data_IF_263983437248
#
_entry.id   IF_263983437248
#
_cell.length_a   1.000
_cell.length_b   1.000
_cell.length_c   1.000
_cell.angle_alpha   90.00
_cell.angle_beta   90.00
_cell.angle_gamma   90.00
#
_symmetry.space_group_name_H-M   'P 1'
#
loop_
_entity.id
_entity.type
_entity.pdbx_description
1 polymer ?
#
# COMPACT_ATOMS: atom_id res chain seq x y z
N UNK A 1 5.77 -7.16 9.86
CA UNK A 1 5.37 -6.49 11.34
C UNK A 1 5.12 -5.28 11.25
N UNK A 2 6.83 -5.16 11.54
CA UNK A 2 6.66 -3.19 11.57
C UNK A 2 5.32 -2.34 10.80
N UNK A 3 5.39 -2.90 10.00
CA UNK A 3 4.14 -2.23 8.61
C UNK A 3 2.60 -2.36 9.46
N UNK A 4 2.45 -3.42 9.97
CA UNK A 4 1.38 -4.12 11.01
C UNK A 4 1.48 -2.97 11.89
N UNK A 5 2.40 -2.37 12.57
CA UNK A 5 2.27 -1.90 14.17
C UNK A 5 2.29 -0.25 13.50
N UNK A 6 2.26 0.04 12.52
CA UNK A 6 2.85 1.40 12.15
C UNK A 6 1.16 1.79 11.56
N UNK A 7 0.45 1.16 10.74
CA UNK A 7 -0.53 1.32 10.54
C UNK A 7 -2.55 1.85 11.47
N UNK A 8 -1.95 0.60 11.97
CA UNK A 8 -3.13 0.89 13.45
C UNK A 8 -2.76 1.99 13.93
N UNK A 9 -1.49 2.79 13.95
CA UNK A 9 -1.24 3.88 14.87
C UNK A 9 -1.29 4.89 13.91
N UNK A 10 -1.71 4.72 12.90
CA UNK A 10 -2.23 6.22 12.03
C UNK A 10 -0.73 6.31 10.99
N UNK A 11 0.47 5.97 11.26
CA UNK A 11 1.28 6.09 10.69
C UNK A 11 1.12 5.46 9.69
N UNK A 12 2.29 6.25 8.09
CA UNK A 12 2.36 5.63 7.07
C UNK A 12 3.14 4.41 7.14
N UNK A 13 2.90 3.52 6.28
CA UNK A 13 3.51 1.77 6.52
C UNK A 13 4.69 2.48 5.47
N UNK A 14 5.31 3.19 4.67
CA UNK A 14 6.82 4.06 4.45
C UNK A 14 7.48 4.04 5.19
N UNK A 15 7.13 4.39 6.81
CA UNK A 15 8.29 4.79 7.44
C UNK A 15 9.00 3.44 8.03
N UNK A 16 8.82 1.89 7.22
CA UNK A 16 9.74 0.98 7.90
C UNK A 16 10.63 0.43 6.65
N UNK A 17 10.49 1.61 5.31
CA UNK A 17 11.02 1.45 4.44
C UNK A 17 12.83 1.86 4.67
N UNK A 18 13.36 3.36 5.74
CA UNK A 18 14.24 4.20 6.40
C UNK A 18 14.74 2.68 6.66
N UNK A 19 14.77 2.12 7.95
CA UNK A 19 15.59 0.92 8.49
C UNK A 19 16.04 0.05 7.63
N UNK A 20 15.11 -0.41 6.68
CA UNK A 20 14.96 -1.62 5.85
C UNK A 20 16.14 -1.39 4.85
N UNK A 21 16.04 0.04 4.33
CA UNK A 21 16.90 0.22 3.29
C UNK A 21 18.23 0.45 3.88
N UNK A 22 18.39 0.98 4.94
CA UNK A 22 20.05 1.52 5.53
C UNK A 22 20.33 -0.03 6.02
N UNK A 23 19.77 -0.60 6.26
CA UNK A 23 20.38 -2.07 7.33
C UNK A 23 20.46 -2.81 5.72
N UNK A 24 19.83 -2.89 4.66
CA UNK A 24 20.42 -3.61 3.31
C UNK A 24 21.66 -3.19 2.84
N UNK A 25 21.84 -1.49 2.92
CA UNK A 25 23.14 -1.30 1.75
C UNK A 25 24.08 -1.08 3.20
N UNK A 26 23.96 -1.17 4.45
CA UNK A 26 24.70 -1.76 5.17
C UNK A 26 25.42 -2.89 5.17
N UNK A 27 24.60 -3.99 5.48
CA UNK A 27 25.21 -5.54 4.73
C UNK A 27 25.73 -5.46 3.65
N UNK A 28 25.18 -4.90 2.63
CA UNK A 28 25.95 -4.98 1.09
C UNK A 28 27.26 -4.42 0.76
N UNK A 29 27.38 -3.28 2.08
CA UNK A 29 28.68 -2.49 1.97
C UNK A 29 30.04 -3.03 2.85
N UNK A 30 29.16 -4.62 3.52
CA UNK A 30 29.85 -5.11 4.39
C UNK A 30 30.43 -3.92 5.44
N UNK A 31 29.43 -3.13 6.24
CA UNK A 31 29.77 -1.86 7.19
C UNK A 31 30.03 -2.50 8.68
N UNK A 32 30.56 -2.45 9.70
CA UNK A 32 30.38 -2.51 10.96
C UNK A 32 29.13 -2.28 11.60
N UNK A 33 28.90 -3.04 12.73
CA UNK A 33 27.39 -3.06 13.12
C UNK A 33 26.96 -1.87 13.97
N UNK A 34 28.12 -1.00 14.64
CA UNK A 34 27.98 0.32 15.35
C UNK A 34 27.45 1.16 14.10
N UNK A 35 28.26 1.45 12.68
CA UNK A 35 27.85 1.85 11.71
C UNK A 35 26.91 2.30 10.92
N UNK A 36 26.20 0.69 10.84
CA UNK A 36 24.36 0.41 10.54
C UNK A 36 23.65 0.63 11.65
N UNK A 37 23.83 0.32 12.95
CA UNK A 37 23.11 1.09 13.99
C UNK A 37 22.49 1.97 14.12
N UNK A 38 23.91 3.00 13.74
CA UNK A 38 23.64 4.83 13.90
C UNK A 38 22.39 5.25 12.65
N UNK A 39 23.50 4.48 11.14
CA UNK A 39 22.62 4.91 9.96
C UNK A 39 20.84 4.38 10.38
N UNK A 40 20.72 3.29 10.94
CA UNK A 40 19.19 2.63 11.43
C UNK A 40 18.73 3.85 12.04
N UNK A 41 19.00 4.49 13.07
CA UNK A 41 18.67 4.96 14.30
C UNK A 41 18.07 6.68 13.36
N UNK A 42 19.05 6.97 12.59
CA UNK A 42 19.21 8.79 11.56
C UNK A 42 17.84 8.10 10.96
N UNK A 43 17.94 7.02 9.80
CA UNK A 43 16.89 6.63 9.00
C UNK A 43 15.11 6.71 9.76
N UNK A 44 15.41 5.95 10.78
CA UNK A 44 13.95 5.95 11.13
C UNK A 44 13.55 7.11 11.75
N UNK A 45 14.03 7.95 12.24
CA UNK A 45 13.67 9.20 12.65
C UNK A 45 13.35 9.98 11.88
N UNK A 46 13.87 9.86 10.44
CA UNK A 46 13.72 10.68 9.26
C UNK A 46 12.71 10.40 8.50
N UNK A 47 11.83 8.78 8.60
CA UNK A 47 11.40 8.25 7.43
C UNK A 47 9.90 8.81 8.24
N UNK A 48 9.31 8.56 9.53
CA UNK A 48 8.20 8.90 10.48
C UNK A 48 7.21 9.22 9.51
N UNK A 49 6.42 9.77 9.21
CA UNK A 49 5.63 10.32 8.64
C UNK A 49 3.96 10.21 8.87
N UNK A 50 3.28 10.77 9.06
CA UNK A 50 1.40 10.39 9.09
C UNK A 50 0.72 9.74 7.94
N UNK A 51 0.08 8.89 8.22
CA UNK A 51 -0.87 8.37 7.39
C UNK A 51 -2.21 9.39 6.72
N UNK A 52 -2.15 10.72 6.88
CA UNK A 52 -2.69 11.73 6.42
C UNK A 52 -2.54 11.85 4.67
N UNK A 53 -1.45 11.40 4.29
CA UNK A 53 -0.89 11.59 3.05
C UNK A 53 -1.55 10.22 2.30
N UNK A 54 -2.04 9.43 2.82
CA UNK A 54 -3.34 7.99 2.47
C UNK A 54 -4.81 8.61 2.66
N UNK A 55 -4.95 9.09 3.08
CA UNK A 55 -6.42 9.79 3.33
C UNK A 55 -7.04 10.90 2.77
N UNK A 56 -8.34 10.77 2.13
CA UNK A 56 -9.18 11.24 1.15
C UNK A 56 -8.47 11.76 0.08
N UNK A 57 -8.00 13.43 -0.32
CA UNK A 57 -7.60 13.75 -1.94
C UNK A 57 -6.09 13.60 -1.77
N UNK A 58 -5.80 12.28 -2.31
CA UNK A 58 -4.40 11.32 -2.59
C UNK A 58 -3.22 12.38 -3.33
N UNK A 59 -2.41 13.42 -3.12
CA UNK A 59 -1.66 14.21 -3.75
C UNK A 59 -0.10 13.25 -4.19
N UNK A 60 0.66 13.97 -5.16
CA UNK A 60 1.79 13.35 -5.84
C UNK A 60 2.80 12.49 -4.70
N UNK A 61 2.29 13.19 -3.25
CA UNK A 61 3.51 12.66 -2.12
C UNK A 61 3.14 11.15 -2.10
N UNK A 62 2.16 10.29 -2.24
CA UNK A 62 1.89 9.20 -2.03
C UNK A 62 2.89 8.15 -3.05
N UNK A 63 3.45 9.06 -4.21
CA UNK A 63 3.79 8.44 -5.10
C UNK A 63 5.59 8.36 -4.63
N UNK A 64 5.99 9.47 -4.64
CA UNK A 64 7.10 9.99 -4.01
C UNK A 64 7.76 9.19 -3.09
N UNK A 65 7.25 9.48 -1.78
CA UNK A 65 7.27 9.21 -0.58
C UNK A 65 8.34 8.08 -0.10
N UNK A 66 8.32 7.19 -0.81
CA UNK A 66 9.11 5.62 -0.52
C UNK A 66 10.68 6.13 -1.30
N UNK A 67 10.73 6.94 -2.57
CA UNK A 67 11.91 7.69 -3.10
C UNK A 67 12.50 8.60 -2.06
N UNK A 68 11.90 9.34 -1.40
CA UNK A 68 12.38 10.01 -0.80
C UNK A 68 13.12 9.35 0.74
N UNK A 69 12.31 8.94 1.34
CA UNK A 69 12.90 7.73 2.15
C UNK A 69 14.22 7.08 1.66
N UNK A 70 14.37 6.30 0.61
CA UNK A 70 15.49 5.93 -0.60
C UNK A 70 16.83 6.95 0.08
N UNK A 71 16.18 8.41 -0.80
CA UNK A 71 17.19 9.36 -0.69
C UNK A 71 17.89 9.50 0.90
N UNK A 72 16.73 9.43 2.17
CA UNK A 72 17.49 9.85 3.10
C UNK A 72 18.19 8.29 3.83
N UNK A 73 17.40 7.76 3.48
CA UNK A 73 18.56 6.19 4.17
C UNK A 73 19.90 6.05 3.21
N UNK A 74 20.14 6.80 2.32
CA UNK A 74 21.69 7.03 1.99
C UNK A 74 22.30 8.06 2.23
N UNK A 75 21.46 9.15 2.46
CA UNK A 75 22.29 10.00 3.36
C UNK A 75 22.94 9.48 5.11
N UNK A 76 21.52 8.95 5.43
CA UNK A 76 22.06 8.73 7.00
C UNK A 76 22.95 7.47 7.22
N UNK A 77 23.76 6.56 5.92
CA UNK A 77 24.61 5.60 5.53
C UNK A 77 26.14 6.67 5.79
N UNK A 78 25.78 7.77 4.23
CA UNK A 78 26.48 8.67 4.07
C UNK A 78 27.32 9.46 5.53
N UNK A 79 26.36 9.87 6.25
CA UNK A 79 26.78 10.36 7.44
C UNK A 79 27.09 9.48 8.64
N UNK A 80 26.52 8.30 8.96
CA UNK A 80 27.08 7.02 9.77
C UNK A 80 28.80 6.41 9.39
N UNK A 81 29.19 6.61 7.76
CA UNK A 81 30.30 5.98 7.65
C UNK A 81 31.23 7.30 7.93
N UNK A 82 31.04 8.60 7.97
CA UNK A 82 31.47 9.77 8.29
C UNK A 82 31.64 9.95 9.83
N UNK A 83 31.05 8.71 10.79
CA UNK A 83 31.20 9.16 12.31
C UNK A 83 30.12 9.80 12.87
N UNK A 84 28.91 10.17 11.54
CA UNK A 84 27.70 10.94 12.59
C UNK A 84 27.46 10.20 13.25
N UNK A 85 26.72 10.45 14.13
CA UNK A 85 25.54 9.42 15.45
C UNK A 85 24.36 9.67 15.04
N UNK A 86 23.02 8.83 14.58
CA UNK A 86 21.44 9.29 14.85
C UNK A 86 21.27 9.27 16.16
N UNK A 87 19.94 9.98 16.59
CA UNK A 87 19.72 9.85 17.57
C UNK A 87 18.90 8.58 18.16
N UNK A 88 19.67 8.01 19.45
CA UNK A 88 19.85 6.96 19.64
C UNK A 88 19.61 7.02 21.50
N UNK A 89 18.54 5.94 21.65
CA UNK A 89 17.76 4.97 20.98
C UNK A 89 16.47 5.50 20.37
N UNK A 90 15.95 5.73 19.13
CA UNK A 90 15.46 6.05 18.77
C UNK A 90 13.60 5.02 18.22
N UNK A 91 14.17 3.80 18.21
CA UNK A 91 12.88 2.86 18.47
C UNK A 91 12.40 2.89 20.65
N UNK A 92 13.29 2.46 21.51
CA UNK A 92 12.74 2.56 22.71
C UNK A 92 13.27 3.07 23.82
N UNK A 93 13.67 4.35 23.71
CA UNK A 93 14.16 5.51 24.65
C UNK A 93 12.83 5.79 24.40
N UNK A 94 12.55 6.54 26.32
CA UNK A 94 11.46 7.50 26.74
C UNK A 94 10.94 8.02 25.84
N UNK A 95 11.25 9.17 24.70
CA UNK A 95 10.89 9.51 23.90
C UNK A 95 10.67 9.38 22.57
N UNK A 96 10.70 7.68 22.28
CA UNK A 96 11.61 6.85 21.23
C UNK A 96 9.61 6.79 20.75
N UNK A 97 9.79 6.01 19.16
CA UNK A 97 8.69 5.25 18.29
C UNK A 97 7.75 4.36 19.06
N UNK A 98 8.30 3.64 19.73
CA UNK A 98 7.85 2.12 20.29
C UNK A 98 7.12 3.22 21.36
N UNK A 99 7.22 3.71 22.72
CA UNK A 99 6.27 4.43 23.55
C UNK A 99 5.38 5.42 22.83
N UNK A 100 6.00 6.49 22.42
CA UNK A 100 5.11 7.86 21.95
C UNK A 100 4.53 7.47 20.77
N UNK A 101 4.70 6.81 19.40
CA UNK A 101 4.09 7.07 18.62
C UNK A 101 2.87 5.47 18.33
N UNK A 102 4.00 4.23 18.74
CA UNK A 102 2.81 2.66 18.76
C UNK A 102 2.27 2.40 20.20
N UNK A 103 2.24 3.88 20.93
CA UNK A 103 1.51 3.51 22.28
C UNK A 103 2.04 2.25 23.10
N UNK A 104 2.76 1.65 23.10
CA UNK A 104 3.72 0.69 23.73
C UNK A 104 4.25 0.98 24.73
N UNK A 105 4.44 1.09 25.97
CA UNK A 105 5.20 0.59 26.74
C UNK A 105 5.94 -0.39 27.51
N UNK A 106 7.20 -0.78 27.53
CA UNK A 106 7.72 -1.67 27.86
C UNK A 106 7.66 -3.11 27.10
N UNK A 107 7.27 -2.57 25.39
CA UNK A 107 7.25 -4.25 24.62
C UNK A 107 8.71 -4.06 23.99
N UNK A 108 9.04 -5.37 23.91
CA UNK A 108 10.18 -5.71 22.86
C UNK A 108 9.82 -6.01 21.63
N UNK A 109 9.97 -5.75 20.67
CA UNK A 109 9.92 -5.54 19.25
C UNK A 109 11.19 -6.41 18.88
N UNK A 110 10.55 -7.87 18.53
CA UNK A 110 11.78 -8.50 18.03
C UNK A 110 11.68 -8.67 16.08
N UNK A 111 12.59 -8.45 15.56
CA UNK A 111 13.08 -8.46 14.60
C UNK A 111 14.00 -9.91 13.70
N UNK A 112 13.20 -10.87 13.09
CA UNK A 112 13.87 -11.73 12.44
C UNK A 112 14.98 -11.74 11.61
N UNK A 113 15.93 -11.21 11.82
CA UNK A 113 16.96 -11.34 10.63
C UNK A 113 17.18 -12.90 9.92
N UNK A 114 17.41 -12.89 8.78
CA UNK A 114 18.06 -14.28 7.84
C UNK A 114 19.48 -14.47 9.28
N UNK A 115 19.68 -16.00 9.02
CA UNK A 115 20.86 -16.04 9.82
C UNK A 115 22.16 -15.62 8.83
N UNK A 116 23.20 -15.16 9.32
CA UNK A 116 25.04 -14.70 9.26
C UNK A 116 25.15 -14.99 7.53
N UNK A 117 24.74 -16.57 7.12
CA UNK A 117 25.81 -17.40 5.98
C UNK A 117 23.61 -17.72 5.32
N UNK A 118 22.81 -17.42 5.59
CA UNK A 118 21.14 -17.62 5.26
C UNK A 118 21.07 -16.94 3.72
N UNK A 119 20.35 -17.77 3.20
CA UNK A 119 19.70 -17.15 2.12
C UNK A 119 18.91 -15.90 2.02
N UNK A 120 19.50 -15.19 1.23
CA UNK A 120 18.58 -13.49 1.51
C UNK A 120 17.92 -13.54 0.57
N UNK A 121 17.04 -14.06 0.90
CA UNK A 121 15.64 -14.79 -0.11
C UNK A 121 14.16 -14.09 -0.07
N UNK A 122 14.22 -13.39 1.00
CA UNK A 122 12.93 -12.24 1.39
C UNK A 122 12.14 -11.46 0.34
N UNK A 123 12.96 -11.21 -0.86
CA UNK A 123 12.13 -10.36 -2.06
C UNK A 123 11.26 -11.46 -2.93
N UNK A 124 11.52 -12.72 -2.34
CA UNK A 124 11.12 -14.17 -3.31
C UNK A 124 10.18 -14.22 -2.64
N UNK A 125 9.25 -13.62 -1.47
CA UNK A 125 8.06 -14.05 -0.38
C UNK A 125 7.22 -13.13 -0.45
N UNK A 126 7.54 -12.00 -1.99
CA UNK A 126 6.50 -10.71 -2.04
C UNK A 126 5.72 -11.05 -3.28
N UNK A 127 5.22 -10.32 -3.67
CA UNK A 127 3.98 -10.14 -4.73
C UNK A 127 4.14 -9.18 -5.55
N UNK A 128 4.53 -9.04 -7.19
CA UNK A 128 4.12 -8.53 -7.97
C UNK A 128 2.89 -7.88 -8.25
N UNK A 129 2.91 -6.54 -8.79
CA UNK A 129 1.28 -6.05 -9.30
C UNK A 129 1.11 -6.40 -10.74
N UNK A 130 0.40 -7.51 -11.47
CA UNK A 130 0.06 -7.32 -12.78
C UNK A 130 -0.64 -6.08 -13.29
N UNK A 131 -1.48 -5.05 -12.55
CA UNK A 131 -2.19 -4.09 -13.17
C UNK A 131 -1.33 -2.91 -11.58
N UNK A 132 -1.57 -1.55 -13.15
CA UNK A 132 -0.92 -0.75 -12.07
C UNK A 132 -2.16 0.45 -11.58
N UNK A 133 -2.78 -0.50 -10.35
CA UNK A 133 -3.85 0.15 -9.59
C UNK A 133 -3.10 -0.51 -7.96
N UNK A 134 -3.76 -0.07 -7.06
CA UNK A 134 -3.47 -0.25 -5.92
C UNK A 134 -3.44 -1.54 -6.06
N UNK A 135 -2.95 -2.66 -4.87
CA UNK A 135 -2.32 -4.14 -4.82
C UNK A 135 -4.42 -4.98 -4.89
N UNK A 136 -4.96 -4.68 -4.27
CA UNK A 136 -6.38 -5.26 -4.01
C UNK A 136 -7.23 -5.07 -5.32
N UNK A 137 -6.97 -3.92 -6.27
CA UNK A 137 -7.38 -3.86 -7.07
C UNK A 137 -7.51 -4.89 -8.29
N UNK A 138 -6.37 -5.51 -8.43
CA UNK A 138 -6.16 -6.40 -9.50
C UNK A 138 -7.01 -7.45 -9.49
N UNK A 139 -7.42 -8.14 -8.54
CA UNK A 139 -8.38 -9.38 -8.61
C UNK A 139 -10.07 -8.07 -9.28
N UNK A 140 -10.27 -7.34 -8.99
CA UNK A 140 -11.19 -6.54 -9.41
C UNK A 140 -11.16 -5.71 -10.86
N UNK A 141 -9.65 -6.05 -11.18
CA UNK A 141 -9.70 -5.50 -13.26
C UNK A 141 -9.52 -7.03 -13.72
N UNK A 142 -9.17 -8.30 -13.56
CA UNK A 142 -9.54 -9.24 -14.09
C UNK A 142 -10.92 -9.74 -13.99
N UNK A 143 -11.78 -9.38 -12.78
CA UNK A 143 -13.14 -9.85 -12.68
C UNK A 143 -13.96 -8.73 -13.74
N UNK A 144 -13.41 -7.80 -13.92
CA UNK A 144 -13.80 -6.85 -14.78
C UNK A 144 -13.78 -7.27 -15.86
N UNK A 145 -12.95 -7.59 -16.64
CA UNK A 145 -12.55 -8.43 -17.87
C UNK A 145 -13.35 -9.95 -18.26
N UNK A 146 -13.29 -10.51 -17.31
CA UNK A 146 -14.06 -11.26 -17.67
C UNK A 146 -15.84 -11.51 -17.60
N UNK A 147 -16.30 -10.06 -17.21
CA UNK A 147 -17.45 -10.30 -16.55
C UNK A 147 -17.94 -9.38 -18.19
N UNK A 148 -16.78 -8.96 -18.29
CA UNK A 148 -17.22 -7.86 -19.85
C UNK A 148 -17.56 -8.71 -21.15
N UNK A 149 -16.87 -10.07 -21.18
CA UNK A 149 -17.13 -10.91 -21.93
C UNK A 149 -18.92 -11.41 -22.05
N UNK A 150 -19.38 -11.46 -20.98
CA UNK A 150 -20.59 -12.17 -20.61
C UNK A 150 -21.65 -11.15 -20.65
N UNK A 151 -21.54 -9.51 -20.93
CA UNK A 151 -22.73 -8.49 -20.87
C UNK A 151 -22.53 -7.98 -22.59
N UNK A 152 -23.80 -7.75 -23.22
CA UNK A 152 -23.82 -7.58 -24.39
C UNK A 152 -24.17 -6.00 -23.84
N UNK A 153 -24.64 -5.37 -23.28
CA UNK A 153 -25.16 -3.86 -23.73
C UNK A 153 -24.34 -3.40 -21.80
N UNK A 154 -23.54 -2.30 -21.75
CA UNK A 154 -23.21 -1.78 -20.22
C UNK A 154 -24.24 -0.52 -19.71
N UNK A 155 -25.04 -0.57 -20.95
CA UNK A 155 -26.04 0.77 -20.24
C UNK A 155 -27.08 0.42 -19.60
N UNK A 156 -27.50 -1.40 -19.85
CA UNK A 156 -28.53 -1.78 -18.97
C UNK A 156 -28.58 -2.04 -17.65
N UNK A 157 -26.93 -2.38 -17.24
CA UNK A 157 -26.51 -2.46 -16.08
C UNK A 157 -27.10 -1.15 -15.25
N UNK A 158 -27.81 -1.70 -13.75
CA UNK A 158 -28.17 -0.55 -12.90
C UNK A 158 -27.50 -0.67 -11.37
N UNK A 159 -26.86 -1.64 -11.19
CA UNK A 159 -26.09 -1.51 -10.16
C UNK A 159 -25.04 -2.68 -10.57
N UNK A 160 -23.71 -2.56 -9.93
CA UNK A 160 -22.64 -3.44 -9.40
C UNK A 160 -22.70 -3.23 -8.18
N UNK A 161 -22.17 -4.84 -7.61
CA UNK A 161 -21.84 -4.89 -5.94
C UNK A 161 -20.58 -5.55 -6.57
N UNK A 162 -19.68 -5.33 -5.37
CA UNK A 162 -18.16 -5.80 -5.28
C UNK A 162 -18.31 -6.41 -4.06
N UNK A 163 -17.92 -7.74 -3.51
CA UNK A 163 -17.94 -8.49 -2.37
C UNK A 163 -16.38 -8.55 -2.34
N UNK A 164 -15.81 -8.59 -1.27
CA UNK A 164 -14.26 -8.69 -0.99
C UNK A 164 -14.23 -8.71 0.32
N UNK A 165 -12.90 -8.77 0.84
CA UNK A 165 -12.13 -8.67 2.23
C UNK A 165 -12.69 -6.99 3.00
N UNK A 166 -12.92 -7.23 4.14
CA UNK A 166 -12.71 -5.59 5.00
C UNK A 166 -11.86 -4.75 4.63
N UNK A 167 -10.67 -4.80 4.01
CA UNK A 167 -9.41 -3.85 4.12
C UNK A 167 -10.00 -3.38 2.56
N UNK A 168 -10.09 -4.07 1.43
CA UNK A 168 -10.58 -3.89 0.05
C UNK A 168 -11.77 -2.77 0.18
N UNK A 169 -12.73 -3.46 1.11
CA UNK A 169 -14.05 -2.38 1.10
C UNK A 169 -13.28 -1.17 1.97
N UNK A 170 -12.71 -1.15 2.85
CA UNK A 170 -12.74 0.17 3.71
C UNK A 170 -10.89 1.17 3.18
N UNK A 171 -10.40 0.27 2.06
CA UNK A 171 -9.48 1.61 2.01
C UNK A 171 -9.44 1.69 0.74
N UNK A 172 -10.18 1.10 -0.40
CA UNK A 172 -10.40 0.92 -2.20
C UNK A 172 -12.14 1.43 -2.39
N UNK A 173 -13.06 0.85 -1.48
CA UNK A 173 -14.28 0.90 -1.64
C UNK A 173 -14.90 1.76 -1.65
N UNK A 174 -16.28 1.90 -1.43
CA UNK A 174 -17.20 2.60 -0.85
C UNK A 174 -17.49 2.74 0.55
N UNK A 175 -16.57 1.66 1.39
CA UNK A 175 -16.56 1.74 2.68
C UNK A 175 -15.66 2.70 3.21
N UNK A 176 -14.89 3.10 2.18
CA UNK A 176 -13.46 4.38 2.77
C UNK A 176 -14.18 5.26 3.04
N UNK A 177 -15.59 5.97 2.59
CA UNK A 177 -16.53 7.28 2.96
C UNK A 177 -15.26 8.45 2.28
N UNK A 178 -14.46 7.97 1.40
CA UNK A 178 -13.73 9.03 0.49
C UNK A 178 -14.41 9.58 -0.57
N UNK A 179 -15.05 10.52 -0.60
CA UNK A 179 -16.33 10.86 -1.42
C UNK A 179 -15.45 11.56 -2.63
N UNK A 180 -13.85 11.47 -2.87
CA UNK A 180 -13.24 11.76 -3.93
C UNK A 180 -12.95 10.53 -4.67
N UNK A 181 -13.55 9.46 -4.23
CA UNK A 181 -12.76 8.19 -5.05
C UNK A 181 -13.80 8.17 -5.97
N UNK A 182 -15.13 8.91 -5.97
CA UNK A 182 -16.00 9.18 -7.16
C UNK A 182 -15.84 10.13 -8.12
N UNK A 183 -14.80 11.42 -7.77
CA UNK A 183 -14.62 12.36 -8.37
C UNK A 183 -13.83 12.44 -9.75
N UNK A 184 -14.50 12.67 -10.56
CA UNK A 184 -13.66 12.58 -12.02
C UNK A 184 -12.59 13.68 -11.74
N UNK A 185 -12.53 14.68 -11.36
CA UNK A 185 -11.58 15.65 -10.70
C UNK A 185 -10.74 14.87 -9.67
N UNK A 186 -10.58 14.00 -9.57
CA UNK A 186 -9.71 13.27 -8.41
C UNK A 186 -8.63 13.18 -8.85
N UNK A 187 -7.42 12.92 -7.87
CA UNK A 187 -5.78 12.80 -8.35
C UNK A 187 -5.75 11.09 -9.12
N UNK A 188 -4.54 11.04 -9.94
CA UNK A 188 -4.54 9.63 -10.40
C UNK A 188 -3.97 9.03 -9.07
N UNK A 189 -3.84 9.24 -7.80
CA UNK A 189 -2.95 8.96 -6.71
C UNK A 189 -4.36 8.19 -5.89
N UNK A 190 -5.41 9.16 -6.64
CA UNK A 190 -6.62 9.09 -5.51
C UNK A 190 -7.72 7.79 -6.30
N UNK A 191 -7.72 7.88 -7.95
CA UNK A 191 -8.08 7.05 -8.88
C UNK A 191 -7.59 5.22 -8.70
N UNK A 192 -6.13 5.14 -8.39
CA UNK A 192 -5.56 4.37 -8.29
C UNK A 192 -5.88 3.22 -7.05
N UNK A 193 -6.65 3.78 -6.15
CA UNK A 193 -7.42 3.42 -5.12
C UNK A 193 -8.38 3.67 -4.54
N UNK A 194 -9.47 3.87 -5.91
CA UNK A 194 -10.86 3.80 -6.06
C UNK A 194 -11.22 2.31 -6.58
N UNK A 195 -11.75 1.75 -6.08
CA UNK A 195 -12.45 -0.05 -6.85
C UNK A 195 -13.77 0.44 -7.82
N UNK A 196 -14.36 1.30 -7.48
CA UNK A 196 -15.47 1.50 -8.47
C UNK A 196 -14.95 2.04 -10.01
N UNK A 197 -14.15 3.38 -10.03
CA UNK A 197 -13.14 3.47 -10.93
C UNK A 197 -12.54 2.77 -11.50
N UNK A 198 -11.86 2.58 -10.82
CA UNK A 198 -11.07 0.71 -11.42
C UNK A 198 -11.99 0.04 -12.46
N UNK A 199 -12.79 -1.14 -11.86
CA UNK A 199 -13.92 -1.59 -12.45
C UNK A 199 -14.78 -1.11 -13.05
N UNK A 200 -14.95 -0.07 -12.85
CA UNK A 200 -16.03 0.93 -14.30
C UNK A 200 -15.05 0.55 -15.25
N UNK A 201 -13.96 1.28 -15.18
CA UNK A 201 -12.57 1.37 -16.62
C UNK A 201 -12.28 0.17 -16.97
N UNK A 202 -12.01 -0.75 -16.35
CA UNK A 202 -11.91 -2.21 -16.73
C UNK A 202 -13.15 -2.96 -17.56
N UNK A 203 -13.74 -2.64 -17.08
CA UNK A 203 -15.20 -3.17 -17.56
C UNK A 203 -16.06 -2.46 -19.30
N UNK A 204 -15.51 -1.68 -18.80
CA UNK A 204 -15.68 -0.58 -20.63
C UNK A 204 -14.65 -1.21 -21.41
N UNK A 205 -13.72 -1.05 -21.03
CA UNK A 205 -12.32 -0.59 -22.00
C UNK A 205 -11.86 -2.61 -22.50
N UNK A 206 -12.15 -3.26 -22.16
CA UNK A 206 -11.72 -4.67 -21.66
C UNK A 206 -9.98 -4.46 -21.82
N UNK A 207 -9.54 -3.82 -21.35
CA UNK A 207 -8.03 -3.72 -20.59
C UNK A 207 -7.61 -2.77 -20.17
N UNK A 208 -6.26 -2.74 -18.92
CA UNK A 208 -5.63 -2.02 -18.53
C UNK A 208 -4.21 -1.36 -18.82
N UNK A 209 -3.96 0.09 -18.73
CA UNK A 209 -2.72 0.46 -18.86
C UNK A 209 -2.78 1.80 -17.59
N UNK A 210 -1.25 2.23 -17.51
CA UNK A 210 -1.09 2.71 -16.67
C UNK A 210 -1.24 4.12 -17.01
N UNK A 211 -1.07 4.60 -17.95
CA UNK A 211 -1.51 5.80 -18.39
C UNK A 211 -2.90 6.29 -18.89
N UNK A 212 -3.19 5.45 -20.36
CA UNK A 212 -4.70 5.91 -20.57
C UNK A 212 -6.07 5.21 -19.82
N UNK A 213 -5.78 4.24 -19.00
CA UNK A 213 -6.85 4.22 -17.83
C UNK A 213 -7.02 5.02 -17.10
N UNK A 214 -6.17 6.11 -16.64
CA UNK A 214 -6.37 7.59 -15.61
C UNK A 214 -5.75 8.57 -16.56
N UNK A 215 -6.18 8.90 -17.84
CA UNK A 215 -6.25 10.12 -18.77
C UNK A 215 -7.37 10.83 -18.21
N UNK A 216 -7.55 12.28 -18.82
CA UNK A 216 -8.46 13.24 -18.29
C UNK A 216 -9.47 12.74 -19.31
N UNK A 217 -9.23 12.89 -20.29
CA UNK A 217 -10.39 12.01 -20.90
C UNK A 217 -11.32 10.81 -20.24
N UNK A 218 -10.38 10.02 -20.12
CA UNK A 218 -10.76 9.26 -19.75
C UNK A 218 -11.61 9.01 -18.13
N UNK A 219 -11.46 9.65 -17.59
CA UNK A 219 -11.74 9.92 -16.33
C UNK A 219 -13.30 10.77 -16.25
N UNK A 220 -13.22 11.93 -17.20
CA UNK A 220 -14.45 12.92 -17.21
C UNK A 220 -14.83 12.29 -18.41
N UNK A 221 -15.17 11.02 -19.18
CA UNK A 221 -16.12 10.55 -19.87
C UNK A 221 -17.56 10.14 -19.47
N UNK A 222 -18.65 10.55 -19.78
CA UNK A 222 -19.65 10.81 -19.11
C UNK A 222 -20.31 9.74 -19.39
N UNK A 223 -20.46 8.71 -19.97
CA UNK A 223 -20.75 7.47 -19.90
C UNK A 223 -19.95 6.33 -18.51
N UNK A 224 -18.46 6.61 -18.35
CA UNK A 224 -17.59 5.85 -17.11
C UNK A 224 -18.28 6.50 -16.19
N UNK A 225 -18.19 7.51 -15.78
CA UNK A 225 -18.75 8.11 -14.85
C UNK A 225 -20.31 7.44 -14.34
N UNK A 226 -20.64 7.77 -15.31
CA UNK A 226 -22.37 6.99 -14.99
C UNK A 226 -22.20 5.74 -15.06
N UNK A 227 -21.61 4.78 -15.20
CA UNK A 227 -21.30 3.10 -14.92
C UNK A 227 -20.32 3.25 -13.23
N UNK A 228 -19.59 4.29 -13.11
CA UNK A 228 -18.72 4.23 -11.97
C UNK A 228 -19.52 4.65 -10.75
N UNK A 229 -20.55 5.07 -10.55
CA UNK A 229 -21.36 5.53 -9.57
C UNK A 229 -22.64 4.32 -9.25
N UNK A 230 -22.54 3.89 -10.57
CA UNK A 230 -23.27 2.18 -9.90
C UNK A 230 -22.14 0.88 -8.92
N UNK A 231 -21.43 1.63 -9.38
CA UNK A 231 -20.18 0.45 -8.71
C UNK A 231 -20.29 0.98 -6.77
N UNK A 232 -21.21 -0.31 -6.23
CA UNK A 232 -20.65 -0.31 -4.63
C UNK A 232 -19.49 -1.62 -4.13
N UNK A 233 -19.02 -1.78 -2.75
CA UNK A 233 -18.39 -2.34 -2.28
C UNK A 233 -18.62 -2.67 -1.10
N UNK A 234 -18.86 -4.18 -0.96
CA UNK A 234 -19.34 -4.93 0.49
C UNK A 234 -17.97 -6.15 0.84
N UNK A 235 -18.09 -6.00 2.42
CA UNK A 235 -17.05 -6.56 3.03
C UNK A 235 -18.09 -8.22 2.95
N UNK A 236 -17.48 -9.16 2.73
CA UNK A 236 -17.86 -10.89 2.87
C UNK A 236 -16.70 -11.46 3.90
N UNK A 237 -17.21 -12.51 4.57
CA UNK A 237 -16.89 -13.27 5.50
C UNK A 237 -16.20 -13.80 5.09
N UNK A 238 -16.72 -14.89 4.25
CA UNK A 238 -15.76 -15.72 3.45
C UNK A 238 -14.30 -15.37 2.95
N UNK A 239 -14.09 -14.29 2.30
CA UNK A 239 -12.93 -13.22 1.94
C UNK A 239 -12.19 -12.82 3.23
N UNK A 240 -13.02 -12.44 3.65
CA UNK A 240 -11.87 -12.17 5.22
C UNK A 240 -11.66 -13.29 5.96
N UNK A 241 -12.21 -14.36 6.22
CA UNK A 241 -11.83 -15.80 6.44
C UNK A 241 -10.23 -16.32 6.11
N UNK A 242 -10.32 -16.23 4.77
CA UNK A 242 -9.22 -16.97 3.50
C UNK A 242 -8.12 -15.78 3.30
N UNK A 243 -8.11 -14.68 3.55
CA UNK A 243 -7.44 -13.66 3.92
C UNK A 243 -6.61 -13.64 5.16
N UNK A 244 -7.43 -13.31 6.61
CA UNK A 244 -6.53 -13.01 7.86
C UNK A 244 -6.51 -14.04 8.72
N UNK A 245 -7.01 -15.19 8.34
CA UNK A 245 -6.90 -16.61 9.33
C UNK A 245 -5.52 -17.53 8.60
N UNK A 246 -5.08 -16.79 7.06
CA UNK A 246 -3.79 -17.50 6.59
C UNK A 246 -2.50 -16.69 6.64
N UNK A 247 -1.84 -17.60 7.37
CA UNK A 247 -0.51 -17.20 7.92
C UNK A 247 0.85 -17.51 7.14
N UNK A 248 0.58 -18.06 6.05
CA UNK A 248 1.23 -17.96 4.69
C UNK A 248 0.84 -16.41 3.86
N UNK A 249 1.88 -16.27 3.68
CA UNK A 249 1.25 -14.46 3.14
C UNK A 249 1.42 -15.19 1.20
N UNK A 250 2.03 -16.60 0.77
CA UNK A 250 2.01 -17.00 -0.06
C UNK A 250 0.62 -17.40 -0.54
N UNK A 251 -0.29 -17.76 0.09
CA UNK A 251 -1.28 -18.74 0.00
C UNK A 251 -2.82 -17.40 1.07
N UNK A 252 -2.31 -16.23 0.85
CA UNK A 252 -3.52 -15.00 0.92
C UNK A 252 -4.41 -15.18 -0.05
N UNK A 253 -5.36 -15.30 0.25
CA UNK A 253 -6.11 -14.88 -1.19
C UNK A 253 -7.13 -13.46 -0.93
N UNK A 254 -6.38 -13.02 -2.50
CA UNK A 254 -6.76 -11.28 -2.92
C UNK A 254 -8.31 -11.84 -3.57
N UNK A 255 -8.87 -12.41 -3.16
CA UNK A 255 -10.37 -12.61 -4.48
C UNK A 255 -11.33 -11.45 -3.99
N UNK A 256 -12.27 -11.23 -5.31
CA UNK A 256 -13.42 -10.60 -4.86
C UNK A 256 -14.65 -11.31 -6.06
N UNK A 257 -16.11 -11.27 -5.46
CA UNK A 257 -16.92 -11.50 -6.28
C UNK A 257 -18.01 -10.29 -6.71
N UNK A 258 -18.34 -10.62 -7.97
CA UNK A 258 -19.01 -9.20 -8.32
C UNK A 258 -20.50 -9.66 -8.88
N UNK A 259 -21.45 -8.85 -8.82
CA UNK A 259 -23.10 -8.99 -8.98
C UNK A 259 -23.76 -7.92 -10.08
N UNK A 260 -24.15 -8.01 -10.65
CA UNK A 260 -24.32 -7.29 -11.74
C UNK A 260 -25.99 -7.32 -11.99
#
# INVERSE_FOLDING_TARGET
SMSIALNPNKIDHVGHLGPAITGGIGAMLNLDEETIYQAIQYSAHTSIFTRQGRKGDLSSWKAFAPGLVGRNAIDAIDRAIRGEKGPSPVWEGDYGIVPILLHKENENIEINLPEKNGPRSGILSTFTKEHSAGYHGNSIIDLAFLLREKIKDLKEIKKINIYSKKYTHIVMGSGSNDPEKYSPEASRETLDHSAMYIFAVALEDGFWHHETSYSKERKQKQETIKLWKKVETFEDSDFNQRYYNEKDPLKKVQGAKVEV
#
